data_IF_902059500632
#
_entry.id   IF_902059500632
#
_cell.length_a   1.000
_cell.length_b   1.000
_cell.length_c   1.000
_cell.angle_alpha   90.00
_cell.angle_beta   90.00
_cell.angle_gamma   90.00
#
_symmetry.space_group_name_H-M   'P 1'
#
loop_
_entity.id
_entity.type
_entity.pdbx_description
1 polymer ?
#
# COMPACT_ATOMS: atom_id res chain seq x y z
N UNK A 1 27.48 14.83 25.62
CA UNK A 1 27.34 13.30 24.43
C UNK A 1 26.37 13.88 23.94
N UNK A 2 26.29 13.36 22.66
CA UNK A 2 25.49 13.29 21.73
C UNK A 2 25.06 12.36 20.57
N UNK A 3 23.84 11.93 20.06
CA UNK A 3 24.03 10.59 19.24
C UNK A 3 23.30 12.00 17.94
N UNK A 4 24.15 10.94 16.84
CA UNK A 4 23.34 11.35 15.51
C UNK A 4 23.44 10.35 14.35
N UNK A 5 22.71 10.60 13.78
CA UNK A 5 21.81 9.72 12.61
C UNK A 5 22.88 9.84 11.56
N UNK A 6 23.34 9.00 10.91
CA UNK A 6 24.44 8.82 9.79
C UNK A 6 23.83 8.11 8.69
N UNK A 7 22.61 7.53 8.58
CA UNK A 7 22.41 6.76 7.11
C UNK A 7 21.02 6.61 7.85
N UNK A 8 19.84 6.62 6.89
CA UNK A 8 18.72 6.13 6.68
C UNK A 8 18.51 5.38 5.15
N UNK A 9 17.32 4.75 5.24
CA UNK A 9 17.14 3.67 4.21
C UNK A 9 15.49 3.97 4.05
N UNK A 10 14.73 4.23 2.60
CA UNK A 10 13.57 4.02 2.95
C UNK A 10 13.31 3.28 1.59
N UNK A 11 11.21 2.83 1.42
CA UNK A 11 11.16 2.51 0.04
C UNK A 11 11.91 1.70 -0.08
N UNK A 12 12.40 1.39 -1.57
CA UNK A 12 12.70 0.39 -2.75
C UNK A 12 14.27 0.07 -1.49
N UNK A 13 15.12 0.90 -1.21
CA UNK A 13 16.21 0.55 -0.68
C UNK A 13 16.51 -0.33 0.87
N UNK A 14 14.98 -0.46 1.31
CA UNK A 14 14.86 -1.74 2.05
C UNK A 14 13.85 -2.60 1.59
N UNK A 15 13.36 -2.84 0.55
CA UNK A 15 12.17 -3.92 -0.09
C UNK A 15 12.71 -4.88 0.18
N UNK A 16 14.17 -5.30 -0.13
CA UNK A 16 14.51 -6.75 0.09
C UNK A 16 13.76 -7.38 1.48
N UNK A 17 13.74 -6.28 2.64
CA UNK A 17 13.37 -6.98 4.13
C UNK A 17 11.78 -6.95 4.06
N UNK A 18 10.82 -6.92 3.30
CA UNK A 18 9.88 -6.81 3.00
C UNK A 18 9.43 -7.93 2.39
N UNK A 19 8.79 -8.63 2.84
CA UNK A 19 8.03 -10.20 2.51
C UNK A 19 7.36 -10.05 1.48
N UNK A 20 6.23 -8.70 1.54
CA UNK A 20 5.03 -8.62 1.00
C UNK A 20 4.95 -8.74 -0.61
N UNK A 21 6.00 -8.43 -1.10
CA UNK A 21 6.55 -7.74 -2.10
C UNK A 21 6.51 -8.98 -3.07
N UNK A 22 7.72 -9.81 -2.71
CA UNK A 22 8.52 -11.13 -2.96
C UNK A 22 7.04 -11.76 -3.11
N UNK A 23 6.15 -11.69 -1.97
CA UNK A 23 4.49 -12.92 -2.54
C UNK A 23 4.08 -12.40 -3.56
N UNK A 24 3.84 -10.99 -3.75
CA UNK A 24 2.87 -10.56 -5.02
C UNK A 24 3.73 -10.41 -6.11
N UNK A 25 5.15 -11.12 -6.47
CA UNK A 25 5.51 -11.00 -7.08
C UNK A 25 5.41 -12.71 -8.09
N UNK A 26 4.93 -13.31 -7.54
CA UNK A 26 4.23 -14.92 -7.50
C UNK A 26 3.57 -14.92 -7.75
N UNK A 27 2.20 -13.91 -7.89
CA UNK A 27 1.00 -13.97 -7.94
C UNK A 27 0.40 -13.59 -9.50
N UNK A 28 -0.80 -14.15 -9.95
CA UNK A 28 -0.81 -14.01 -11.67
C UNK A 28 -0.88 -12.46 -11.64
N UNK A 29 -0.86 -11.51 -10.57
CA UNK A 29 -1.19 -9.95 -11.87
C UNK A 29 0.00 -9.33 -10.85
N UNK A 30 0.81 -10.24 -10.62
CA UNK A 30 2.33 -9.52 -10.10
C UNK A 30 1.96 -8.44 -9.21
N UNK A 31 3.30 -7.14 -9.13
CA UNK A 31 2.50 -6.07 -7.91
C UNK A 31 1.55 -4.98 -8.86
N UNK A 32 1.66 -5.12 -9.48
CA UNK A 32 0.46 -4.21 -10.66
C UNK A 32 1.08 -2.94 -10.60
N UNK A 33 2.47 -2.56 -10.49
CA UNK A 33 3.11 -1.49 -10.92
C UNK A 33 3.13 -0.61 -11.91
N UNK A 34 2.85 0.94 -11.49
CA UNK A 34 2.74 1.62 -12.84
C UNK A 34 3.91 1.38 -13.97
N UNK A 35 4.59 0.98 -13.65
CA UNK A 35 6.08 0.86 -14.34
C UNK A 35 5.85 -0.66 -14.79
N UNK A 36 5.37 -1.35 -14.28
CA UNK A 36 5.06 -2.81 -14.82
C UNK A 36 4.89 -3.12 -16.35
N UNK A 37 5.40 -3.77 -17.40
CA UNK A 37 5.01 -4.07 -18.53
C UNK A 37 4.06 -5.52 -18.36
N UNK A 38 2.72 -4.83 -18.06
CA UNK A 38 1.88 -5.56 -17.92
C UNK A 38 0.55 -6.22 -18.93
N UNK A 39 0.53 -7.30 -19.81
CA UNK A 39 -0.46 -7.36 -20.93
C UNK A 39 -1.89 -6.55 -20.58
N UNK A 40 -2.12 -6.30 -21.95
CA UNK A 40 -3.31 -5.51 -22.42
C UNK A 40 -4.81 -5.98 -21.87
N UNK A 41 -4.82 -5.42 -21.28
CA UNK A 41 -6.68 -5.59 -20.26
C UNK A 41 -6.32 -6.05 -18.82
N UNK A 42 -5.00 -6.28 -18.52
CA UNK A 42 -4.38 -6.54 -16.94
C UNK A 42 -4.92 -5.49 -16.02
N UNK A 43 -5.33 -5.90 -14.91
CA UNK A 43 -5.46 -4.89 -13.76
C UNK A 43 -3.93 -4.26 -12.98
N UNK A 44 -4.34 -2.70 -13.09
CA UNK A 44 -2.93 -1.78 -12.52
C UNK A 44 -3.49 -0.94 -11.81
N UNK A 45 -4.24 -1.53 -10.62
CA UNK A 45 -4.65 -0.07 -9.98
C UNK A 45 -3.60 0.20 -8.62
N UNK A 46 -2.79 -0.39 -8.94
CA UNK A 46 -1.49 0.47 -7.82
C UNK A 46 -1.18 1.77 -8.07
N UNK A 47 -2.71 2.47 -7.35
CA UNK A 47 -2.35 3.84 -7.13
C UNK A 47 -1.14 4.10 -5.81
N UNK A 48 0.07 4.37 -5.69
CA UNK A 48 0.80 5.20 -5.27
C UNK A 48 0.54 6.46 -5.58
N UNK A 49 -0.15 7.15 -5.06
CA UNK A 49 -0.58 8.47 -5.16
C UNK A 49 0.99 9.66 -5.12
N UNK A 50 0.85 10.89 -5.98
CA UNK A 50 2.22 11.74 -5.82
C UNK A 50 2.47 11.43 -4.27
N UNK A 51 1.97 11.42 -2.95
CA UNK A 51 1.96 11.60 -2.12
C UNK A 51 2.79 10.25 -1.65
N UNK A 52 2.74 9.59 -1.52
CA UNK A 52 3.44 8.28 -1.33
C UNK A 52 2.70 6.97 -0.18
N UNK A 53 1.49 7.42 -0.81
CA UNK A 53 0.66 6.51 0.15
C UNK A 53 0.28 4.74 -0.38
N UNK A 54 0.77 4.23 0.10
CA UNK A 54 1.01 2.78 -0.71
C UNK A 54 0.13 2.18 0.13
N UNK A 55 -0.68 2.53 1.30
CA UNK A 55 -1.44 1.78 1.94
C UNK A 55 -2.89 2.53 2.22
N UNK A 56 -2.97 3.40 1.05
CA UNK A 56 -4.56 3.94 1.30
C UNK A 56 -5.07 4.27 -0.26
N UNK A 57 -6.17 3.98 -0.41
CA UNK A 57 -7.47 4.14 -1.41
C UNK A 57 -7.98 5.12 -1.27
N UNK A 58 -8.31 6.23 -1.98
CA UNK A 58 -8.94 7.56 -1.66
C UNK A 58 -8.82 8.10 -0.55
N UNK A 59 -7.74 8.32 -0.49
CA UNK A 59 -7.64 9.09 0.96
C UNK A 59 -7.91 7.91 2.18
N UNK A 60 -8.26 6.88 2.44
CA UNK A 60 -8.35 5.95 3.39
C UNK A 60 -7.61 4.94 3.53
N UNK A 61 -7.21 4.04 4.53
CA UNK A 61 -6.15 3.09 4.63
C UNK A 61 -7.10 1.82 3.97
N UNK A 62 -5.94 1.23 3.32
CA UNK A 62 -6.21 -0.03 2.65
C UNK A 62 -6.59 -1.01 4.23
N UNK A 63 -7.90 -1.51 3.92
CA UNK A 63 -8.13 -2.66 4.59
C UNK A 63 -7.33 -3.98 4.74
N UNK A 64 -6.72 -4.61 5.02
CA UNK A 64 -5.98 -5.71 5.16
C UNK A 64 -6.99 -6.98 4.63
N UNK A 65 -7.99 -6.92 5.31
CA UNK A 65 -9.18 -7.71 5.28
C UNK A 65 -10.38 -6.94 4.29
N UNK A 66 -10.81 -8.27 3.65
CA UNK A 66 -12.27 -7.57 3.13
C UNK A 66 -13.38 -6.90 4.05
N UNK A 67 -13.03 -5.71 3.44
CA UNK A 67 -14.46 -4.70 3.67
C UNK A 67 -15.92 -5.32 3.46
N UNK A 68 -16.64 -5.54 4.31
CA UNK A 68 -17.79 -6.04 3.88
C UNK A 68 -18.59 -5.24 2.75
N UNK A 69 -18.42 -5.66 1.85
CA UNK A 69 -19.08 -5.00 0.62
C UNK A 69 -20.89 -5.76 1.20
N UNK A 70 -21.62 -4.73 1.90
CA UNK A 70 -23.10 -4.95 2.55
C UNK A 70 -23.44 -3.77 3.55
N UNK A 71 -23.08 -2.60 3.09
CA UNK A 71 -23.96 -1.50 4.02
C UNK A 71 -24.24 -1.33 5.69
N UNK A 72 -22.86 -1.37 6.10
CA UNK A 72 -22.73 -1.07 7.04
C UNK A 72 -22.06 0.38 7.12
N UNK A 73 -22.64 0.85 8.38
CA UNK A 73 -21.61 2.43 8.75
C UNK A 73 -20.17 2.46 9.07
N UNK A 74 -19.68 2.86 8.38
CA UNK A 74 -17.95 3.25 9.08
C UNK A 74 -18.28 4.44 10.56
N UNK A 75 -18.90 4.92 10.78
CA UNK A 75 -19.02 5.76 12.27
C UNK A 75 -18.63 4.93 13.43
N UNK A 76 -17.73 5.43 13.62
CA UNK A 76 -17.03 5.20 15.12
C UNK A 76 -17.40 5.38 16.22
N UNK A 77 -18.66 6.25 16.51
CA UNK A 77 -18.98 6.67 17.55
C UNK A 77 -18.41 7.56 18.79
N UNK A 78 -17.03 8.49 17.59
CA UNK A 78 -16.40 8.92 18.78
C UNK A 78 -15.81 10.35 18.56
N UNK A 79 -17.28 10.94 17.88
CA UNK A 79 -17.38 12.23 17.67
C UNK A 79 -17.68 12.98 19.14
N UNK A 80 -17.24 13.40 20.16
CA UNK A 80 -17.74 14.02 21.70
C UNK A 80 -18.09 15.47 20.82
N UNK A 81 -19.10 15.88 21.26
CA UNK A 81 -19.49 17.30 21.36
C UNK A 81 -18.90 18.26 21.94
#
# INVERSE_FOLDING_TARGET
DRVFETYWTTIRGVEAMDNSYALMDLTIYGRQEPWEDSPAGWPQRWETNDNGDQLRTNGRPIAQWSRLAAGRSDDLGNAVT
#
